data_IF_685786364934
#
_entry.id   IF_685786364934
#
_cell.length_a   1.000
_cell.length_b   1.000
_cell.length_c   1.000
_cell.angle_alpha   90.00
_cell.angle_beta   90.00
_cell.angle_gamma   90.00
#
_symmetry.space_group_name_H-M   'P 1'
#
loop_
_entity.id
_entity.type
_entity.pdbx_description
1 polymer ?
#
# COMPACT_ATOMS: atom_id res chain seq x y z
N UNK A 1 -7.88 -1.74 25.23
CA UNK A 1 -6.60 -1.79 24.01
C UNK A 1 -5.50 -1.30 24.05
N UNK A 2 -4.73 -1.14 24.06
CA UNK A 2 -3.11 -0.54 24.43
C UNK A 2 -3.46 0.09 23.17
N UNK A 3 -2.53 1.55 23.30
CA UNK A 3 -2.53 2.72 22.10
C UNK A 3 -1.36 2.05 21.40
N UNK A 4 -1.32 1.54 20.36
CA UNK A 4 -0.11 1.26 19.41
C UNK A 4 0.90 2.50 18.98
N UNK A 5 1.95 2.04 18.84
CA UNK A 5 2.84 3.17 19.07
C UNK A 5 3.43 3.52 17.41
N UNK A 6 3.89 4.55 16.66
CA UNK A 6 4.55 4.54 15.84
C UNK A 6 5.31 3.57 14.74
N UNK A 7 6.33 2.44 15.96
CA UNK A 7 6.85 1.45 15.16
C UNK A 7 5.76 0.22 15.19
N UNK A 8 4.77 0.13 15.71
CA UNK A 8 3.71 -0.94 15.26
C UNK A 8 3.62 -0.84 14.03
N UNK A 9 3.12 0.75 13.57
CA UNK A 9 2.24 0.96 12.14
C UNK A 9 3.62 0.93 11.29
N UNK A 10 4.85 1.12 11.74
CA UNK A 10 5.73 1.23 10.69
C UNK A 10 5.97 -0.45 10.18
N UNK A 11 5.54 -0.95 11.28
CA UNK A 11 6.21 -2.68 11.28
C UNK A 11 5.04 -3.20 10.28
N UNK A 12 3.47 -2.52 10.45
CA UNK A 12 2.74 -3.26 9.59
C UNK A 12 2.81 -2.78 8.08
N UNK A 13 3.33 -1.68 7.81
CA UNK A 13 4.08 -0.88 6.60
C UNK A 13 4.67 -1.79 5.96
N UNK A 14 5.77 -2.62 6.27
CA UNK A 14 6.68 -3.20 6.04
C UNK A 14 6.31 -4.65 5.76
N UNK A 15 5.77 -5.11 6.56
CA UNK A 15 5.25 -6.72 6.53
C UNK A 15 3.76 -6.73 5.39
N UNK A 16 3.34 -5.29 4.74
CA UNK A 16 2.55 -5.21 3.90
C UNK A 16 3.72 -5.21 3.24
N UNK A 17 4.51 -4.74 2.55
CA UNK A 17 4.92 -4.21 1.60
C UNK A 17 6.00 -5.44 1.13
N UNK A 18 6.39 -6.53 1.71
CA UNK A 18 7.04 -7.45 1.50
C UNK A 18 6.33 -8.27 1.33
N UNK A 19 5.01 -8.81 1.81
CA UNK A 19 4.06 -9.45 1.12
C UNK A 19 3.25 -9.29 -0.54
N UNK A 20 3.52 -7.67 -0.26
CA UNK A 20 3.08 -7.30 -2.16
C UNK A 20 4.27 -7.69 -2.99
N UNK A 21 5.71 -7.42 -2.13
CA UNK A 21 7.03 -8.01 -3.33
C UNK A 21 6.80 -9.29 -3.22
N UNK A 22 6.32 -10.48 -2.65
CA UNK A 22 6.40 -11.82 -2.65
C UNK A 22 5.46 -11.71 -3.56
N UNK A 23 3.90 -11.70 -4.09
CA UNK A 23 3.03 -11.82 -4.36
C UNK A 23 3.36 -11.05 -5.83
N UNK A 24 4.08 -10.48 -6.08
CA UNK A 24 3.96 -10.64 -7.67
C UNK A 24 5.55 -10.64 -8.07
N UNK A 25 6.06 -11.04 -7.42
CA UNK A 25 7.58 -11.80 -7.93
C UNK A 25 7.81 -12.70 -8.68
N UNK A 26 8.54 -12.65 -9.69
CA UNK A 26 8.37 -13.07 -11.19
C UNK A 26 7.16 -13.24 -12.14
N UNK A 27 6.10 -12.68 -12.09
CA UNK A 27 5.09 -11.82 -12.30
C UNK A 27 4.63 -11.25 -13.57
N UNK A 28 4.70 -11.02 -14.94
CA UNK A 28 4.76 -9.94 -15.76
C UNK A 28 3.16 -9.73 -15.12
N UNK A 29 2.92 -8.14 -16.13
CA UNK A 29 1.44 -7.45 -16.17
C UNK A 29 0.93 -8.38 -16.75
N UNK A 30 0.65 -9.13 -17.74
CA UNK A 30 -0.44 -10.06 -18.04
C UNK A 30 -0.66 -11.09 -17.16
N UNK A 31 0.70 -11.43 -16.34
CA UNK A 31 0.01 -12.64 -15.40
C UNK A 31 -0.57 -12.10 -14.45
N UNK A 32 -0.39 -10.76 -13.74
CA UNK A 32 -1.07 -10.25 -12.82
C UNK A 32 -2.69 -9.77 -13.00
N UNK A 33 -3.20 -9.40 -14.47
CA UNK A 33 -4.12 -9.49 -15.15
C UNK A 33 -4.48 -10.51 -14.72
N UNK A 34 -4.27 -11.60 -15.21
CA UNK A 34 -5.37 -13.06 -14.89
C UNK A 34 -5.59 -13.49 -13.89
N UNK A 35 -4.75 -12.98 -12.52
CA UNK A 35 -4.37 -13.96 -11.41
C UNK A 35 -5.41 -12.46 -10.46
N UNK A 36 -6.67 -12.72 -10.60
CA UNK A 36 -7.46 -12.39 -9.18
C UNK A 36 -7.46 -12.05 -8.08
N UNK A 37 -7.00 -13.15 -7.41
CA UNK A 37 -6.46 -13.57 -6.14
C UNK A 37 -5.04 -12.44 -5.34
N UNK A 38 -4.51 -12.77 -6.42
CA UNK A 38 -2.70 -11.55 -6.13
C UNK A 38 -3.36 -10.21 -6.29
N UNK A 39 -4.43 -10.00 -7.77
CA UNK A 39 -4.88 -8.82 -7.44
C UNK A 39 -5.76 -7.99 -5.81
N UNK A 40 -6.32 -8.80 -5.41
CA UNK A 40 -7.08 -8.88 -4.15
C UNK A 40 -6.36 -8.52 -3.14
N UNK A 41 -5.17 -9.51 -2.69
CA UNK A 41 -4.23 -9.81 -1.91
C UNK A 41 -3.45 -8.42 -1.98
N UNK A 42 -2.54 -7.63 -3.32
CA UNK A 42 -1.67 -6.71 -3.48
C UNK A 42 -2.67 -5.37 -3.00
N UNK A 43 -3.98 -5.15 -3.59
CA UNK A 43 -4.98 -4.07 -3.03
C UNK A 43 -5.08 -3.79 -1.28
N UNK A 44 -5.41 -5.27 -0.96
CA UNK A 44 -5.71 -4.90 0.27
C UNK A 44 -4.17 -4.72 1.10
N UNK A 45 -3.21 -5.18 0.53
CA UNK A 45 -1.83 -4.76 1.86
C UNK A 45 -1.61 -3.25 1.11
N UNK A 46 -2.07 -2.98 -0.34
CA UNK A 46 -1.94 -1.35 -0.26
C UNK A 46 -2.61 -0.60 1.01
N UNK A 47 -4.12 -0.52 1.22
CA UNK A 47 -5.01 -0.25 1.52
C UNK A 47 -4.21 -0.20 3.53
N UNK A 48 -3.77 -1.90 3.64
CA UNK A 48 -3.09 -1.48 5.03
C UNK A 48 -1.58 -0.45 5.36
N UNK A 49 -1.18 -0.01 4.01
CA UNK A 49 -0.05 0.62 4.05
C UNK A 49 -0.64 1.96 4.22
N UNK A 50 -1.58 2.89 3.41
CA UNK A 50 -2.43 3.52 3.53
C UNK A 50 -2.91 4.18 5.18
N UNK A 51 -3.55 2.93 5.52
CA UNK A 51 -4.10 2.98 6.66
C UNK A 51 -3.33 3.39 8.11
N UNK A 52 -2.22 2.23 7.71
CA UNK A 52 -0.95 2.41 8.92
C UNK A 52 -0.01 3.94 8.95
N UNK A 53 -0.25 4.47 7.54
CA UNK A 53 0.33 5.84 7.50
C UNK A 53 -0.35 5.98 7.95
N UNK A 54 -1.67 6.67 8.21
CA UNK A 54 -2.54 7.77 8.81
C UNK A 54 -2.29 7.83 10.65
N UNK A 55 -2.23 6.49 10.83
CA UNK A 55 -2.11 6.51 12.24
C UNK A 55 -0.70 7.24 12.89
N UNK A 56 0.71 7.33 12.43
CA UNK A 56 1.51 7.55 12.26
C UNK A 56 1.41 9.19 12.85
N UNK A 57 2.72 9.22 13.88
CA UNK A 57 2.22 10.71 14.47
C UNK A 57 3.19 11.54 13.45
N UNK A 58 2.62 13.17 13.85
CA UNK A 58 2.84 14.22 12.78
C UNK A 58 4.47 14.42 12.91
N UNK A 59 5.05 14.57 14.35
CA UNK A 59 6.27 14.49 14.39
C UNK A 59 7.31 13.31 13.64
N UNK A 60 6.63 12.27 13.62
CA UNK A 60 8.13 11.36 12.80
C UNK A 60 7.63 11.70 11.34
N UNK A 61 6.33 11.76 10.93
CA UNK A 61 6.06 12.37 9.63
C UNK A 61 7.18 13.26 9.01
N UNK A 62 7.28 14.33 9.92
CA UNK A 62 7.95 15.85 9.56
C UNK A 62 9.56 15.31 10.16
N UNK A 63 9.79 14.36 10.56
CA UNK A 63 11.22 14.39 10.85
C UNK A 63 11.92 13.17 9.90
N UNK A 64 10.85 12.39 8.90
CA UNK A 64 10.94 11.65 8.18
C UNK A 64 10.71 12.67 7.25
N UNK A 65 10.78 13.90 6.35
CA UNK A 65 10.09 14.67 5.17
C UNK A 65 10.04 14.10 3.58
N UNK A 66 11.36 13.37 3.38
CA UNK A 66 11.51 12.78 2.43
C UNK A 66 10.64 11.56 1.80
N UNK A 67 9.71 11.10 2.94
CA UNK A 67 9.06 9.93 2.49
C UNK A 67 7.28 10.32 2.38
N UNK A 68 7.29 9.79 1.03
CA UNK A 68 5.89 10.56 0.40
C UNK A 68 4.43 10.12 1.72
N UNK A 69 4.86 10.56 2.56
CA UNK A 69 3.49 10.13 3.75
C UNK A 69 2.32 10.71 2.92
N UNK A 70 1.90 11.46 2.55
CA UNK A 70 0.39 12.27 1.96
C UNK A 70 0.57 10.94 1.07
N UNK A 71 1.15 10.62 0.32
CA UNK A 71 0.82 9.56 -0.96
C UNK A 71 0.30 8.26 -0.66
N UNK A 72 0.98 7.84 0.65
CA UNK A 72 1.06 6.47 0.87
C UNK A 72 -0.37 6.32 1.65
N UNK A 73 -0.70 7.39 2.56
CA UNK A 73 -2.14 7.47 3.71
C UNK A 73 -3.16 8.14 2.06
N UNK A 74 -3.20 8.59 0.96
CA UNK A 74 -3.75 8.27 -0.11
C UNK A 74 -4.06 7.18 -0.99
N UNK A 75 -3.22 6.13 -0.97
CA UNK A 75 -3.04 4.97 -1.69
C UNK A 75 -5.00 4.53 -2.22
N UNK A 76 -5.67 4.30 -1.26
CA UNK A 76 -7.04 3.83 -1.64
C UNK A 76 -7.60 5.00 -2.34
N UNK A 77 -7.38 5.97 -2.14
CA UNK A 77 -8.21 7.34 -2.94
C UNK A 77 -7.73 7.11 -4.13
N UNK A 78 -6.34 7.11 -4.50
CA UNK A 78 -6.13 7.32 -5.91
C UNK A 78 -6.02 5.77 -6.75
N UNK A 79 -6.09 4.68 -5.80
CA UNK A 79 -6.66 3.48 -6.55
C UNK A 79 -7.96 3.17 -6.86
N UNK A 80 -8.91 4.00 -6.12
CA UNK A 80 -10.19 3.89 -6.66
C UNK A 80 -10.75 5.61 -7.50
N UNK A 81 -10.58 5.05 -8.78
CA UNK A 81 -10.84 5.69 -9.76
C UNK A 81 -12.57 6.37 -9.68
N UNK A 82 -12.71 6.88 -9.63
CA UNK A 82 -14.15 8.20 -9.40
C UNK A 82 -15.04 7.48 -10.17
N UNK A 83 -15.91 6.92 -10.16
CA UNK A 83 -17.09 6.07 -10.36
C UNK A 83 -17.03 4.53 -10.63
N UNK A 84 -16.03 3.98 -10.97
CA UNK A 84 -15.65 2.79 -11.90
C UNK A 84 -15.27 1.42 -11.27
N UNK A 85 -14.61 1.56 -10.20
CA UNK A 85 -13.74 0.27 -9.68
C UNK A 85 -11.85 0.84 -9.45
N UNK A 86 -11.59 -0.17 -8.90
CA UNK A 86 -9.72 -0.16 -9.08
C UNK A 86 -9.03 -0.24 -10.23
N UNK A 87 -8.30 0.83 -10.44
CA UNK A 87 -7.14 0.28 -11.88
C UNK A 87 -6.08 0.01 -11.64
N UNK A 88 -6.34 -1.47 -11.89
CA UNK A 88 -4.75 -2.23 -11.98
C UNK A 88 -4.02 -2.13 -12.49
N UNK A 89 -4.06 -1.14 -13.56
CA UNK A 89 -3.07 -0.85 -14.34
C UNK A 89 -2.08 0.32 -13.20
N UNK A 90 -3.02 0.91 -12.35
CA UNK A 90 -1.74 2.05 -11.61
C UNK A 90 -1.45 1.29 -10.30
N UNK A 91 -2.53 0.33 -9.91
CA UNK A 91 -1.99 -0.66 -9.14
C UNK A 91 -0.43 -0.97 -8.94
N UNK A 92 -0.44 -2.13 -10.09
CA UNK A 92 1.04 -2.93 -10.75
C UNK A 92 1.80 -1.80 -11.17
N UNK A 93 1.51 -0.91 -11.66
CA UNK A 93 2.79 0.32 -11.71
C UNK A 93 3.64 0.76 -10.36
N UNK A 94 2.86 1.00 -9.13
CA UNK A 94 3.13 1.27 -8.34
C UNK A 94 3.97 -0.28 -7.23
N UNK A 95 3.47 -1.52 -7.45
CA UNK A 95 4.19 -2.75 -7.35
C UNK A 95 4.86 -3.14 -7.67
N UNK A 96 5.44 -2.60 -8.90
CA UNK A 96 6.03 -3.42 -10.19
C UNK A 96 7.82 -2.45 -10.08
N UNK A 97 7.83 -1.53 -9.22
CA UNK A 97 8.95 -0.16 -9.16
C UNK A 97 9.93 -0.81 -8.39
#
# INVERSE_FOLDING_TARGET
MSKRRDKEYLSDIIEAIERIADYVKGLSYSGFMQDKKTQDAVVRNLEVIGEATKRITSALRKRHAGVPWTDMARLRDRLAHHYFGINYEIVWNVVSK
#
